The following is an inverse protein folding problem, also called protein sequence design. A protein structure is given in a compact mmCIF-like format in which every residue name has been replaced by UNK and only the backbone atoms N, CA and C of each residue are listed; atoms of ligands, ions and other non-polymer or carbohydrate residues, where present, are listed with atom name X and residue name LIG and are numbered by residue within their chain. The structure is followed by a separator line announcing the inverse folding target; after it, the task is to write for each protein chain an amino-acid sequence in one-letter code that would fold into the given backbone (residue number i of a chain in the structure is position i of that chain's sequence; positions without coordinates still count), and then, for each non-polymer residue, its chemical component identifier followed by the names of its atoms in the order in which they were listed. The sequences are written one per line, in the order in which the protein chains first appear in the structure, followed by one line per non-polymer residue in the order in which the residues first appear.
data_IF_947243124212
#
_entry.id   IF_947243124212
#
_cell.length_a   1.000
_cell.length_b   1.000
_cell.length_c   1.000
_cell.angle_alpha   90.00
_cell.angle_beta   90.00
_cell.angle_gamma   90.00
#
_symmetry.space_group_name_H-M   'P 1'
#
loop_
_entity.id
_entity.type
_entity.pdbx_description
1 polymer ?
#
# COMPACT_ATOMS: atom_id res chain seq x y z
N UNK A 1 -24.59 18.28 -19.54
CA UNK A 1 -24.51 18.87 -18.68
C UNK A 1 -23.35 17.64 -17.31
N UNK A 2 -23.38 16.81 -17.01
CA UNK A 2 -22.72 16.23 -16.46
C UNK A 2 -21.40 16.26 -16.81
N UNK A 3 -20.85 16.07 -17.74
CA UNK A 3 -19.57 15.88 -18.86
C UNK A 3 -18.79 17.01 -18.60
N UNK A 4 -19.58 18.37 -18.66
CA UNK A 4 -19.06 19.99 -18.47
C UNK A 4 -18.15 20.00 -16.92
N UNK A 5 -19.29 19.55 -15.87
CA UNK A 5 -18.88 19.43 -14.45
C UNK A 5 -17.74 18.65 -14.15
N UNK A 6 -17.91 17.21 -15.07
CA UNK A 6 -16.62 16.41 -14.99
C UNK A 6 -15.44 16.97 -15.21
N UNK A 7 -15.26 18.02 -16.56
CA UNK A 7 -13.95 18.21 -17.00
C UNK A 7 -13.59 19.82 -16.03
N UNK A 8 -14.76 20.55 -15.57
CA UNK A 8 -14.16 21.36 -14.64
C UNK A 8 -13.55 20.77 -13.18
N UNK A 9 -14.25 20.04 -12.83
CA UNK A 9 -13.45 19.16 -11.34
C UNK A 9 -12.31 18.24 -11.68
N UNK A 10 -12.02 18.20 -12.94
CA UNK A 10 -10.31 17.45 -13.51
C UNK A 10 -9.74 18.94 -13.74
N UNK A 11 -9.93 19.72 -14.19
CA UNK A 11 -9.48 20.98 -14.47
C UNK A 11 -8.93 21.83 -12.67
N UNK A 12 -9.81 21.53 -11.35
CA UNK A 12 -10.04 21.62 -10.35
C UNK A 12 -9.15 20.99 -9.87
N UNK A 13 -8.96 19.65 -9.85
CA UNK A 13 -7.63 18.52 -9.37
C UNK A 13 -6.38 19.02 -9.22
N UNK A 14 -5.63 19.98 -9.79
CA UNK A 14 -4.69 20.62 -10.12
C UNK A 14 -4.68 21.80 -9.21
N UNK A 15 -5.23 22.43 -8.43
CA UNK A 15 -5.30 22.97 -7.46
C UNK A 15 -4.55 22.39 -6.42
N UNK A 16 -5.00 20.96 -6.30
CA UNK A 16 -4.03 20.53 -4.94
C UNK A 16 -2.85 19.57 -5.12
N UNK A 17 -2.46 20.03 -6.23
CA UNK A 17 -0.99 19.61 -6.39
C UNK A 17 0.07 20.72 -5.03
N UNK A 18 -0.22 21.73 -5.24
CA UNK A 18 0.99 22.10 -4.52
C UNK A 18 1.00 22.28 -2.72
N UNK A 19 2.17 21.66 -2.54
CA UNK A 19 2.95 21.52 -1.56
C UNK A 19 2.99 22.54 -0.11
N UNK A 20 1.89 23.25 -0.44
CA UNK A 20 1.34 24.52 0.81
C UNK A 20 0.25 24.27 1.12
N UNK A 21 0.10 24.03 2.40
CA UNK A 21 -1.20 24.21 3.05
C UNK A 21 -2.29 25.62 2.96
N UNK A 22 -1.52 26.50 3.15
CA UNK A 22 -2.59 27.83 3.05
C UNK A 22 -2.61 27.90 1.74
N UNK A 23 -2.43 27.28 0.53
CA UNK A 23 -2.68 27.15 -1.05
C UNK A 23 -3.81 25.91 -1.57
N UNK A 24 -3.55 25.25 -0.46
CA UNK A 24 -4.73 23.85 -0.98
C UNK A 24 -5.81 24.21 0.03
N UNK A 25 -5.90 25.25 1.63
CA UNK A 25 -6.69 25.21 2.41
C UNK A 25 -8.10 25.31 1.54
N UNK A 26 -8.17 26.90 0.74
CA UNK A 26 -9.21 27.15 -0.19
C UNK A 26 -9.55 26.13 -0.49
N UNK A 27 -9.22 25.12 -2.07
CA UNK A 27 -9.66 24.68 -2.77
C UNK A 27 -10.51 23.26 -1.94
N UNK A 28 -9.53 22.88 -1.13
CA UNK A 28 -10.38 21.72 -0.34
C UNK A 28 -11.35 22.23 0.77
N UNK A 29 -11.96 23.78 1.24
CA UNK A 29 -13.01 24.06 1.58
C UNK A 29 -14.16 23.97 0.70
N UNK A 30 -13.78 24.50 -0.52
CA UNK A 30 -15.02 24.45 -1.68
C UNK A 30 -14.95 23.10 -1.82
N UNK A 31 -14.33 21.78 -2.00
CA UNK A 31 -14.51 20.73 -2.07
C UNK A 31 -15.47 20.05 -0.50
N UNK A 32 -14.59 20.34 0.51
CA UNK A 32 -16.06 19.89 1.41
C UNK A 32 -17.08 20.42 1.65
N UNK A 33 -17.44 21.85 1.21
CA UNK A 33 -18.73 22.56 0.93
C UNK A 33 -19.61 21.70 -0.44
N UNK A 34 -18.52 21.28 -1.10
CA UNK A 34 -19.75 20.72 -2.54
C UNK A 34 -19.86 19.09 -1.59
N UNK A 35 -19.62 18.48 -1.20
CA UNK A 35 -19.59 17.05 -0.61
C UNK A 35 -20.47 17.39 0.56
N UNK A 36 -21.14 18.02 1.33
CA UNK A 36 -22.27 18.32 2.21
C UNK A 36 -23.30 17.29 2.07
N UNK A 37 -23.55 17.20 0.78
CA UNK A 37 -24.90 16.40 0.38
C UNK A 37 -24.76 15.69 -0.40
N UNK A 38 -23.34 15.50 -0.84
CA UNK A 38 -23.44 14.10 -1.86
C UNK A 38 -22.17 13.14 -1.91
N UNK A 39 -22.25 12.02 -2.06
CA UNK A 39 -21.41 10.91 -2.03
C UNK A 39 -20.64 10.68 -3.67
N UNK A 40 -20.70 11.34 -4.53
CA UNK A 40 -19.89 11.37 -5.75
C UNK A 40 -19.82 13.06 -5.69
N UNK A 41 -18.64 13.26 -6.44
CA UNK A 41 -18.55 15.07 -7.02
C UNK A 41 -19.73 14.83 -8.01
N UNK A 42 -19.48 14.34 -9.01
CA UNK A 42 -20.93 14.39 -9.85
C UNK A 42 -21.30 13.49 -10.15
N UNK A 43 -22.77 13.66 -10.05
CA UNK A 43 -24.01 12.63 -10.38
C UNK A 43 -24.06 12.00 -9.30
N UNK A 44 -24.25 10.33 -9.27
CA UNK A 44 -25.02 9.21 -8.36
C UNK A 44 -24.21 8.03 -8.51
N UNK A 45 -22.86 8.50 -9.33
CA UNK A 45 -21.82 7.04 -9.99
C UNK A 45 -20.31 7.40 -9.33
N UNK A 46 -19.31 6.65 -9.12
CA UNK A 46 -17.79 7.38 -9.14
C UNK A 46 -17.99 7.94 -10.85
N UNK A 47 -16.86 8.61 -11.04
CA UNK A 47 -17.02 9.18 -12.89
C UNK A 47 -15.19 9.86 -12.19
N UNK A 48 -14.60 10.20 -13.34
CA UNK A 48 -13.44 10.15 -13.51
C UNK A 48 -13.08 11.27 -12.75
N UNK A 49 -13.97 12.73 -12.36
CA UNK A 49 -13.68 13.60 -11.72
C UNK A 49 -13.25 13.21 -10.04
N UNK A 50 -14.11 12.30 -9.82
CA UNK A 50 -13.44 11.31 -8.34
C UNK A 50 -12.38 11.29 -8.20
N UNK A 51 -11.89 9.85 -9.37
CA UNK A 51 -10.42 9.54 -9.32
C UNK A 51 -9.18 10.46 -9.45
N UNK A 52 -9.39 11.49 -10.13
CA UNK A 52 -8.17 12.57 -10.50
C UNK A 52 -8.37 13.49 -9.22
N UNK A 53 -9.62 13.63 -8.48
CA UNK A 53 -9.07 14.57 -7.10
C UNK A 53 -8.53 13.48 -6.21
N UNK A 54 -9.03 12.88 -5.96
CA UNK A 54 -8.59 11.45 -5.01
C UNK A 54 -7.04 11.05 -5.56
N UNK A 55 -6.58 10.87 -6.53
CA UNK A 55 -5.09 10.86 -6.63
C UNK A 55 -4.45 11.91 -6.33
N UNK A 56 -4.78 12.82 -6.75
CA UNK A 56 -4.00 14.87 -6.50
C UNK A 56 -3.89 14.42 -5.17
N UNK A 57 -5.15 14.51 -4.16
CA UNK A 57 -5.25 14.63 -2.73
C UNK A 57 -4.10 13.58 -1.89
N UNK A 58 -3.80 11.90 -2.49
CA UNK A 58 -3.34 10.92 -2.07
C UNK A 58 -1.84 11.30 -2.30
N UNK A 59 -1.07 12.06 -3.63
CA UNK A 59 -0.12 12.13 -4.05
C UNK A 59 0.23 13.22 -3.18
N UNK A 60 -0.67 14.20 -2.61
CA UNK A 60 0.42 15.04 -1.61
C UNK A 60 0.07 15.13 -0.51
N UNK A 61 1.44 14.80 0.39
CA UNK A 61 1.86 14.40 1.63
C UNK A 61 1.12 14.98 2.41
N UNK A 62 0.94 16.59 2.50
CA UNK A 62 0.56 17.47 2.99
C UNK A 62 -1.30 17.40 3.20
N UNK A 63 -1.54 17.19 2.22
CA UNK A 63 -3.16 17.26 1.92
C UNK A 63 -3.58 15.82 2.81
N UNK A 64 -2.74 15.01 2.26
CA UNK A 64 -3.10 13.78 2.87
C UNK A 64 -2.80 12.91 4.70
N UNK A 65 -2.00 13.65 4.62
CA UNK A 65 -1.69 13.63 6.11
C UNK A 65 -2.73 15.11 7.20
N UNK A 66 -3.04 16.11 6.85
CA UNK A 66 -3.88 17.06 7.66
C UNK A 66 -5.08 16.89 7.33
N UNK A 67 -5.55 16.45 5.85
CA UNK A 67 -6.57 16.50 5.80
C UNK A 67 -7.57 15.41 6.02
N UNK A 68 -7.04 13.89 5.93
CA UNK A 68 -7.51 12.74 5.72
C UNK A 68 -6.95 12.32 6.93
N UNK A 69 -5.71 12.04 7.33
CA UNK A 69 -5.33 11.30 8.80
C UNK A 69 -5.75 12.44 10.09
N UNK A 70 -6.00 14.05 10.35
CA UNK A 70 -6.10 14.86 10.94
C UNK A 70 -7.88 14.81 10.96
N UNK A 71 -8.49 14.33 9.42
CA UNK A 71 -9.84 14.88 9.87
C UNK A 71 -10.20 16.25 9.85
N UNK A 72 -9.31 17.09 9.44
CA UNK A 72 -9.55 18.42 9.58
C UNK A 72 -10.90 18.79 9.06
N UNK A 73 -11.32 18.28 7.46
CA UNK A 73 -12.32 18.31 6.71
C UNK A 73 -13.46 16.92 6.75
N UNK A 74 -14.16 17.01 6.85
CA UNK A 74 -15.39 15.88 7.20
C UNK A 74 -15.35 15.24 6.16
N UNK A 75 -16.39 16.09 5.73
CA UNK A 75 -17.02 15.40 4.18
C UNK A 75 -15.75 14.98 3.40
N UNK A 76 -14.80 15.86 3.30
CA UNK A 76 -13.27 15.00 2.05
C UNK A 76 -13.05 13.85 2.75
N UNK A 77 -13.09 13.83 3.98
CA UNK A 77 -12.93 12.63 4.56
C UNK A 77 -13.26 11.44 4.72
N UNK A 78 -14.33 11.67 4.78
CA UNK A 78 -15.27 10.58 4.28
C UNK A 78 -15.60 10.04 2.79
N UNK A 79 -15.96 10.85 1.76
CA UNK A 79 -15.67 10.58 0.58
C UNK A 79 -14.24 9.91 0.32
N UNK A 80 -13.37 10.20 0.34
CA UNK A 80 -12.23 10.01 0.32
C UNK A 80 -11.50 8.47 0.59
N UNK A 81 -12.41 8.31 1.96
CA UNK A 81 -12.02 6.46 2.53
C UNK A 81 -13.58 6.38 1.95
N UNK A 82 -14.14 6.48 1.29
CA UNK A 82 -15.68 5.56 0.47
C UNK A 82 -14.84 5.65 -0.83
N UNK A 83 -14.25 6.13 -1.38
CA UNK A 83 -13.19 5.99 -3.11
C UNK A 83 -12.48 4.89 -2.74
N UNK A 84 -11.62 5.15 -1.89
CA UNK A 84 -10.27 4.35 -1.47
C UNK A 84 -11.21 3.02 -1.43
N UNK A 85 -12.31 2.43 -0.41
CA UNK A 85 -12.47 1.36 0.02
C UNK A 85 -13.19 0.73 -1.59
N UNK A 86 -14.10 1.15 -2.12
CA UNK A 86 -15.25 0.85 -3.58
C UNK A 86 -14.23 0.77 -4.75
N UNK A 87 -14.00 1.50 -5.24
CA UNK A 87 -12.87 1.74 -6.33
C UNK A 87 -11.43 1.23 -6.22
N UNK A 88 -11.25 0.63 -5.33
CA UNK A 88 -9.87 0.44 -4.72
C UNK A 88 -8.55 1.46 -6.01
N UNK A 89 -8.11 2.76 -6.17
CA UNK A 89 -7.84 3.48 -7.25
C UNK A 89 -6.23 3.30 -6.93
N UNK A 90 -5.83 2.19 -8.16
CA UNK A 90 -4.36 2.10 -7.99
C UNK A 90 -3.38 3.58 -8.06
N UNK A 91 -2.71 3.77 -7.28
CA UNK A 91 -1.53 4.85 -7.22
C UNK A 91 -0.83 4.54 -7.83
N UNK A 92 0.14 4.90 -8.91
CA UNK A 92 1.59 4.84 -8.82
C UNK A 92 2.26 5.62 -8.17
N UNK A 93 2.25 5.31 -6.89
CA UNK A 93 3.47 6.10 -5.96
C UNK A 93 4.59 6.06 -6.45
N UNK A 94 5.18 7.66 -7.21
CA UNK A 94 6.19 8.13 -7.73
C UNK A 94 6.80 7.24 -6.97
N UNK A 95 7.61 6.04 -7.67
CA UNK A 95 8.99 5.17 -6.58
C UNK A 95 9.88 6.50 -6.61
N UNK A 96 9.81 7.04 -4.94
CA UNK A 96 11.37 7.35 -4.48
C UNK A 96 12.67 6.81 -4.89
N UNK A 97 12.49 5.49 -6.07
CA UNK A 97 13.59 4.43 -5.45
C UNK A 97 14.87 5.25 -6.34
N UNK A 98 14.60 6.68 -6.99
CA UNK A 98 16.01 7.09 -7.87
C UNK A 98 16.67 7.72 -6.79
N UNK A 99 16.12 8.06 -5.71
CA UNK A 99 17.23 8.81 -5.07
C UNK A 99 17.82 7.81 -3.92
N UNK A 100 17.27 6.66 -3.76
CA UNK A 100 17.54 5.55 -2.88
C UNK A 100 18.51 4.56 -3.94
N UNK A 101 18.19 4.86 -5.19
CA UNK A 101 19.42 4.02 -6.17
C UNK A 101 20.46 4.31 -6.33
N UNK A 102 20.52 5.07 -6.11
CA UNK A 102 22.45 5.53 -5.81
C UNK A 102 22.52 5.53 -4.65
N UNK A 103 21.99 5.35 -3.61
CA UNK A 103 22.94 4.77 -2.63
C UNK A 103 22.72 3.38 -1.74
N UNK A 104 21.95 2.64 -2.69
CA UNK A 104 22.14 0.93 -2.62
C UNK A 104 22.79 0.26 -3.75
N UNK A 105 24.21 1.35 -4.28
CA UNK A 105 24.80 -0.12 -4.61
C UNK A 105 26.07 0.00 -3.12
N UNK A 106 25.39 0.13 -2.44
CA UNK A 106 25.84 -0.53 -1.16
C UNK A 106 25.40 -1.69 -1.41
N UNK A 107 26.19 -2.95 -1.43
CA UNK A 107 26.35 -4.26 -1.60
C UNK A 107 25.08 -4.38 -0.71
N UNK A 108 23.95 -4.93 -1.19
CA UNK A 108 22.77 -5.62 -0.52
C UNK A 108 23.66 -6.89 0.33
N UNK A 109 23.78 -6.68 1.83
CA UNK A 109 23.77 -7.57 2.70
C UNK A 109 22.91 -8.94 2.61
N UNK A 110 23.04 -9.50 1.58
CA UNK A 110 22.44 -10.81 1.14
C UNK A 110 23.18 -12.20 2.11
N UNK A 111 22.94 -11.56 3.76
CA UNK A 111 23.33 -12.30 4.75
C UNK A 111 23.78 -13.86 4.14
N UNK A 112 24.79 -14.11 4.18
CA UNK A 112 25.28 -15.27 3.33
C UNK A 112 24.57 -16.95 4.22
N UNK A 113 23.81 -17.38 3.21
CA UNK A 113 23.14 -17.86 3.40
C UNK A 113 23.69 -19.72 3.33
N UNK A 114 24.87 -19.58 3.22
CA UNK A 114 25.79 -20.23 3.21
C UNK A 114 26.10 -21.20 4.19
N UNK A 115 25.72 -21.70 5.14
CA UNK A 115 25.92 -22.11 6.67
C UNK A 115 26.38 -23.60 6.53
N UNK A 116 26.52 -24.25 5.61
CA UNK A 116 26.96 -25.18 5.29
C UNK A 116 26.58 -26.59 6.21
N UNK A 117 25.51 -26.32 5.54
CA UNK A 117 24.73 -27.76 6.83
C UNK A 117 25.23 -29.10 6.10
N UNK A 118 26.04 -29.72 7.27
CA UNK A 118 26.63 -31.43 7.13
C UNK A 118 25.32 -32.86 6.75
N UNK A 119 25.43 -33.47 6.43
CA UNK A 119 25.19 -34.55 5.70
C UNK A 119 23.85 -34.25 5.09
N UNK A 120 24.18 -33.34 4.09
CA UNK A 120 22.49 -32.90 3.19
C UNK A 120 22.63 -33.88 2.09
N UNK A 121 23.41 -34.61 1.77
CA UNK A 121 23.68 -35.10 0.76
C UNK A 121 22.83 -35.92 0.23
N UNK A 122 21.31 -36.38 0.75
CA UNK A 122 20.06 -36.93 0.50
C UNK A 122 18.77 -35.55 0.46
N UNK A 123 19.35 -34.60 0.43
CA UNK A 123 18.70 -33.28 0.88
C UNK A 123 17.77 -33.28 2.12
N UNK A 124 17.52 -31.80 2.40
CA UNK A 124 17.14 -31.61 3.35
C UNK A 124 15.43 -31.48 4.01
N UNK A 125 14.74 -31.73 4.78
CA UNK A 125 13.37 -31.89 5.58
C UNK A 125 13.18 -30.12 6.24
N UNK A 126 12.65 -29.26 5.23
CA UNK A 126 12.18 -28.13 6.75
C UNK A 126 11.25 -28.12 6.89
N UNK A 127 10.72 -27.75 7.86
CA UNK A 127 9.51 -27.41 8.56
C UNK A 127 8.65 -26.13 8.48
N UNK A 128 7.74 -25.57 7.72
CA UNK A 128 7.72 -24.65 8.81
C UNK A 128 6.00 -24.84 9.72
N UNK A 129 5.88 -24.14 10.89
CA UNK A 129 4.57 -24.53 11.61
C UNK A 129 3.61 -23.56 11.56
N UNK A 130 1.99 -23.96 11.40
CA UNK A 130 1.04 -23.64 11.25
C UNK A 130 0.88 -22.58 12.15
N UNK A 131 1.30 -22.28 13.42
CA UNK A 131 0.91 -21.28 14.32
C UNK A 131 2.57 -20.38 14.28
N UNK A 132 2.20 -19.23 13.69
CA UNK A 132 3.73 -18.51 13.72
C UNK A 132 3.05 -18.09 15.90
N UNK A 133 4.26 -18.16 16.42
CA UNK A 133 4.29 -17.23 17.67
C UNK A 133 4.10 -15.97 17.62
N UNK A 134 3.36 -15.69 18.39
CA UNK A 134 2.26 -14.07 18.11
C UNK A 134 1.81 -13.20 16.61
N UNK A 135 1.79 -12.08 17.19
CA UNK A 135 0.90 -11.24 15.69
C UNK A 135 1.70 -11.46 14.32
N UNK A 136 1.08 -11.95 13.15
CA UNK A 136 1.44 -11.99 12.22
C UNK A 136 2.67 -10.81 11.80
N UNK A 137 3.82 -11.05 11.22
CA UNK A 137 4.53 -9.85 11.09
C UNK A 137 6.22 -10.38 10.21
N UNK A 138 6.56 -9.64 9.48
CA UNK A 138 7.29 -9.56 8.07
C UNK A 138 8.64 -10.63 8.30
N UNK A 139 8.77 -11.30 9.83
CA UNK A 139 9.72 -12.27 10.33
C UNK A 139 8.81 -13.64 9.82
N UNK A 140 7.65 -13.43 9.62
CA UNK A 140 7.54 -15.07 9.65
C UNK A 140 7.24 -15.05 7.86
N UNK A 141 7.23 -14.15 7.19
CA UNK A 141 7.54 -14.26 5.60
C UNK A 141 8.81 -14.71 5.41
N UNK A 142 10.01 -13.73 6.05
CA UNK A 142 11.18 -14.00 5.97
C UNK A 142 11.50 -15.86 6.66
N UNK A 143 10.83 -16.26 7.90
CA UNK A 143 11.27 -17.37 8.09
C UNK A 143 10.90 -18.66 6.65
N UNK A 144 9.52 -18.50 6.04
CA UNK A 144 9.06 -19.24 5.11
C UNK A 144 9.96 -19.29 3.88
N UNK A 145 10.40 -17.95 3.63
CA UNK A 145 11.35 -17.74 2.15
C UNK A 145 12.63 -18.45 2.47
N UNK A 146 13.32 -18.58 3.73
CA UNK A 146 14.10 -19.13 4.15
C UNK A 146 14.69 -20.60 4.57
N UNK A 147 12.97 -21.05 4.82
CA UNK A 147 13.19 -22.65 4.58
C UNK A 147 12.87 -23.16 3.17
N UNK A 148 11.99 -22.27 2.41
CA UNK A 148 11.83 -22.74 0.85
C UNK A 148 13.22 -22.41 0.01
N UNK A 149 14.35 -21.49 0.48
CA UNK A 149 15.49 -21.72 0.01
C UNK A 149 16.41 -22.97 0.40
N UNK A 150 16.38 -23.27 1.61
CA UNK A 150 17.44 -24.31 2.09
C UNK A 150 16.77 -25.54 1.31
N UNK A 151 15.50 -25.70 1.42
CA UNK A 151 14.84 -26.90 1.19
C UNK A 151 15.10 -27.29 -0.84
N UNK A 152 14.46 -26.55 -1.54
CA UNK A 152 14.41 -26.62 -2.66
C UNK A 152 15.24 -25.91 -3.59
N UNK A 153 16.11 -24.00 -3.29
CA UNK A 153 17.10 -24.31 -3.97
C UNK A 153 18.52 -24.46 -3.56
N UNK A 154 18.49 -25.06 -2.36
CA UNK A 154 20.36 -25.46 -2.06
C UNK A 154 20.44 -26.70 -2.08
N UNK A 155 19.60 -27.83 -1.32
CA UNK A 155 19.56 -28.80 -0.93
C UNK A 155 19.01 -30.09 -1.28
N UNK A 156 17.75 -29.67 -2.48
CA UNK A 156 17.11 -30.59 -3.51
C UNK A 156 15.95 -31.38 -2.56
N UNK A 157 16.03 -30.82 -1.22
CA UNK A 157 14.97 -31.27 -0.53
C UNK A 157 13.46 -31.38 -0.47
N UNK A 158 12.65 -31.06 0.55
CA UNK A 158 11.19 -30.78 1.03
C UNK A 158 11.06 -30.07 1.55
N UNK A 159 9.74 -29.48 1.12
CA UNK A 159 9.55 -28.12 2.52
C UNK A 159 8.00 -29.07 3.06
N UNK A 160 7.89 -28.95 4.59
CA UNK A 160 6.70 -29.53 5.27
C UNK A 160 6.14 -28.37 5.45
N UNK A 161 4.56 -27.81 5.10
CA UNK A 161 3.93 -26.93 5.55
C UNK A 161 2.65 -27.43 6.51
N UNK A 162 2.39 -27.35 7.04
CA UNK A 162 1.69 -27.76 8.30
C UNK A 162 0.45 -26.66 8.63
N UNK A 163 -0.93 -27.05 8.35
CA UNK A 163 -1.99 -25.43 7.98
C UNK A 163 -2.70 -26.39 9.56
N UNK A 164 -2.44 -27.44 10.00
CA UNK A 164 -3.69 -27.58 11.48
C UNK A 164 -2.19 -28.31 12.36
N UNK A 165 -2.08 -27.56 13.70
CA UNK A 165 -1.44 -28.01 14.95
C UNK A 165 -2.51 -29.17 15.84
N UNK A 166 -2.40 -30.13 15.08
CA UNK A 166 -3.13 -31.58 15.65
C UNK A 166 -1.84 -32.06 16.08
N UNK A 167 -1.44 -31.78 17.55
CA UNK A 167 -0.34 -32.34 18.53
C UNK A 167 -1.11 -33.90 19.12
N UNK A 168 -0.53 -34.70 18.48
CA UNK A 168 -1.48 -36.18 18.99
C UNK A 168 -1.19 -36.58 20.37
N UNK A 169 -2.73 -35.62 21.36
CA UNK A 169 -2.59 -36.20 22.78
C UNK A 169 -2.35 -38.07 22.62
#
# INVERSE_FOLDING_TARGET
MAAAQIAEWQKRAEAFKPLNLKQIEGPIAELDAHLTLRSYIVGYSATDADLDVWKAIRGNRIAHSSVIKQGLYINVSRWFNFIEETERPVVELASRGKEMAKKAEGKADQGNYDIGLEGTEKGVVTRFPPEPSGYLHIGHAKAALLNDYFAHKKYQGKLILRFDDTNPS
#
